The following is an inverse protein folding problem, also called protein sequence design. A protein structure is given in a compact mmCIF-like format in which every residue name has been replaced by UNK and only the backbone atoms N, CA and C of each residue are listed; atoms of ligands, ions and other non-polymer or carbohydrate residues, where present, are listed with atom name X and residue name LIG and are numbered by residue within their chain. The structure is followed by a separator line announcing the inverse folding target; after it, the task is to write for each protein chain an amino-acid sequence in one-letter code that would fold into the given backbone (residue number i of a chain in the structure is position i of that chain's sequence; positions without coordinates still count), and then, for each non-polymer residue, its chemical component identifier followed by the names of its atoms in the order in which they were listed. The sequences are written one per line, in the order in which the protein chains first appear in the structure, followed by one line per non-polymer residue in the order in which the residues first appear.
data_IF_183899550623
#
_entry.id   IF_183899550623
#
_cell.length_a   1.000
_cell.length_b   1.000
_cell.length_c   1.000
_cell.angle_alpha   90.00
_cell.angle_beta   90.00
_cell.angle_gamma   90.00
#
_symmetry.space_group_name_H-M   'P 1'
#
loop_
_entity.id
_entity.type
_entity.pdbx_description
1 polymer ?
#
# COMPACT_ATOMS: atom_id res chain seq x y z
N UNK A 1 -37.32 9.73 40.15
CA UNK A 1 -36.54 9.78 38.40
C UNK A 1 -35.52 9.29 38.32
N UNK A 2 -35.16 7.75 37.59
CA UNK A 2 -34.00 7.28 37.65
C UNK A 2 -33.50 7.83 36.24
N UNK A 3 -32.30 9.07 36.18
CA UNK A 3 -31.53 8.67 35.00
C UNK A 3 -31.42 7.50 34.30
N UNK A 4 -32.38 6.80 33.03
CA UNK A 4 -31.12 5.86 32.11
C UNK A 4 -29.74 6.27 32.00
N UNK A 5 -28.94 5.24 32.21
CA UNK A 5 -27.57 5.63 31.71
C UNK A 5 -27.78 5.35 29.78
N UNK A 6 -27.33 7.15 29.41
CA UNK A 6 -26.91 7.15 28.41
C UNK A 6 -26.56 6.01 27.35
N UNK A 7 -27.22 5.29 26.62
CA UNK A 7 -26.44 3.91 25.73
C UNK A 7 -25.29 4.59 25.33
N UNK A 8 -23.95 3.53 25.27
CA UNK A 8 -22.75 4.10 25.00
C UNK A 8 -22.45 4.24 23.38
N UNK A 9 -21.72 5.82 23.65
CA UNK A 9 -21.78 6.40 21.72
C UNK A 9 -20.82 5.03 20.90
N UNK A 10 -21.12 4.89 19.60
CA UNK A 10 -20.62 3.89 18.87
C UNK A 10 -19.01 4.37 18.86
N UNK A 11 -18.60 5.45 19.18
CA UNK A 11 -17.24 5.71 19.72
C UNK A 11 -16.67 5.08 20.87
N UNK A 12 -17.09 5.05 21.74
CA UNK A 12 -16.76 4.37 23.12
C UNK A 12 -17.20 2.82 22.96
N UNK A 13 -18.09 2.49 21.94
CA UNK A 13 -17.83 0.85 21.65
C UNK A 13 -16.85 0.49 21.16
N UNK A 14 -15.95 1.23 20.16
CA UNK A 14 -14.76 1.03 19.19
C UNK A 14 -13.79 1.39 20.07
N UNK A 15 -13.59 1.89 20.94
CA UNK A 15 -12.33 2.38 22.09
C UNK A 15 -11.77 3.48 21.16
N UNK A 16 -12.59 4.29 20.67
CA UNK A 16 -11.77 5.16 19.82
C UNK A 16 -11.43 5.85 20.89
N UNK A 17 -10.37 6.51 21.00
CA UNK A 17 -9.74 7.33 21.87
C UNK A 17 -9.86 9.19 21.00
N UNK A 18 -9.83 9.85 21.99
CA UNK A 18 -9.31 11.39 20.52
C UNK A 18 -8.00 10.87 19.97
N UNK A 19 -7.16 10.78 20.39
CA UNK A 19 -5.75 10.28 19.68
C UNK A 19 -5.62 9.33 18.71
N UNK A 20 -6.01 8.97 18.73
CA UNK A 20 -6.63 7.08 17.90
C UNK A 20 -7.53 8.08 17.10
N UNK A 21 -8.62 8.42 16.81
CA UNK A 21 -9.33 8.88 15.74
C UNK A 21 -8.76 9.87 15.47
N UNK A 22 -7.46 10.96 15.54
CA UNK A 22 -6.98 12.04 15.01
C UNK A 22 -5.80 10.84 14.03
N UNK A 23 -5.03 9.90 14.78
CA UNK A 23 -3.65 9.33 14.05
C UNK A 23 -4.36 8.49 12.80
N UNK A 24 -5.81 7.68 12.92
CA UNK A 24 -6.42 7.03 12.37
C UNK A 24 -6.65 7.67 10.37
N UNK A 25 -7.60 9.25 11.06
CA UNK A 25 -7.51 10.25 9.73
C UNK A 25 -6.20 10.64 9.51
N UNK A 26 -5.36 10.68 10.15
CA UNK A 26 -3.96 11.05 9.16
C UNK A 26 -3.50 10.19 8.12
N UNK A 27 -3.74 8.71 8.96
CA UNK A 27 -3.01 7.32 7.43
C UNK A 27 -4.25 7.20 6.30
N UNK A 28 -5.95 7.77 6.86
CA UNK A 28 -6.15 7.67 5.97
C UNK A 28 -6.27 8.78 5.02
N UNK A 29 -5.72 10.19 5.31
CA UNK A 29 -5.50 11.08 4.43
C UNK A 29 -4.39 11.19 3.78
N UNK A 30 -3.24 10.00 3.89
CA UNK A 30 -1.88 9.97 3.65
C UNK A 30 -2.24 9.06 2.37
N UNK A 31 -3.30 8.30 2.72
CA UNK A 31 -3.52 6.92 1.23
C UNK A 31 -4.44 7.62 0.23
N UNK A 32 -5.42 8.42 0.79
CA UNK A 32 -6.41 9.65 0.09
C UNK A 32 -5.52 10.00 -0.88
N UNK A 33 -4.51 11.19 -0.10
CA UNK A 33 -3.78 11.69 -1.12
C UNK A 33 -2.69 10.77 -2.22
N UNK A 34 -2.44 9.95 -1.61
CA UNK A 34 -1.62 8.70 -2.60
C UNK A 34 -2.81 8.50 -4.17
N UNK A 35 -3.42 7.84 -3.55
CA UNK A 35 -4.76 7.19 -4.48
C UNK A 35 -5.50 8.10 -5.53
N UNK A 36 -5.30 9.66 -4.56
CA UNK A 36 -6.20 10.73 -5.87
C UNK A 36 -4.76 11.15 -7.34
N UNK A 37 -3.47 10.91 -6.54
CA UNK A 37 -2.98 10.76 -7.76
C UNK A 37 -2.62 9.97 -8.86
N UNK A 38 -3.47 8.55 -8.89
CA UNK A 38 -3.26 7.68 -10.01
C UNK A 38 -4.13 7.81 -11.21
N UNK A 39 -5.31 8.52 -10.71
CA UNK A 39 -6.67 9.12 -11.67
C UNK A 39 -5.76 10.00 -12.39
N UNK A 40 -5.72 11.06 -11.71
CA UNK A 40 -5.10 12.46 -12.50
C UNK A 40 -3.54 12.58 -12.69
N UNK A 41 -2.29 12.19 -12.29
CA UNK A 41 -1.31 12.50 -12.38
C UNK A 41 -0.19 12.42 -13.92
N UNK A 42 -1.15 11.22 -14.45
CA UNK A 42 -0.66 10.65 -15.92
C UNK A 42 -1.20 11.73 -16.87
N UNK A 43 -2.65 12.67 -16.60
CA UNK A 43 -3.15 13.34 -17.27
C UNK A 43 -2.45 14.57 -17.47
N UNK A 44 -1.81 14.85 -16.03
CA UNK A 44 -1.68 16.13 -15.41
C UNK A 44 0.04 16.53 -16.28
N UNK A 45 0.26 15.32 -15.54
CA UNK A 45 1.97 15.50 -16.68
C UNK A 45 1.65 15.51 -18.11
N UNK A 46 0.99 14.82 -18.76
CA UNK A 46 0.83 15.13 -20.05
C UNK A 46 0.46 16.37 -20.85
N UNK A 47 0.01 16.98 -19.38
CA UNK A 47 -0.48 18.27 -20.35
C UNK A 47 1.17 19.23 -20.16
N UNK A 48 1.88 19.06 -19.44
CA UNK A 48 3.45 19.63 -20.09
C UNK A 48 4.31 18.81 -20.66
N UNK A 49 3.37 18.18 -21.91
CA UNK A 49 4.10 17.24 -22.28
C UNK A 49 5.15 15.71 -22.20
N UNK A 50 4.37 15.42 -21.25
CA UNK A 50 5.26 14.47 -20.61
C UNK A 50 5.01 13.14 -21.60
N UNK A 51 5.86 12.54 -20.91
CA UNK A 51 5.99 10.87 -22.29
C UNK A 51 5.90 9.77 -20.76
N UNK A 52 5.58 8.83 -21.60
CA UNK A 52 4.95 7.62 -20.60
C UNK A 52 6.00 7.32 -19.41
N UNK A 53 7.43 7.31 -20.09
CA UNK A 53 8.64 7.19 -18.79
C UNK A 53 8.67 8.45 -18.04
N UNK A 54 7.66 9.75 -18.45
CA UNK A 54 7.99 11.13 -17.49
C UNK A 54 7.30 10.51 -16.36
N UNK A 55 5.81 10.04 -16.91
CA UNK A 55 4.91 9.56 -16.16
C UNK A 55 5.15 8.19 -14.97
N UNK A 56 6.22 7.39 -15.36
CA UNK A 56 6.62 6.28 -14.47
C UNK A 56 7.65 7.06 -13.39
N UNK A 57 8.52 8.35 -14.11
CA UNK A 57 9.22 8.75 -13.49
C UNK A 57 8.89 9.12 -12.08
N UNK A 58 7.78 10.34 -12.41
CA UNK A 58 6.62 10.81 -11.18
C UNK A 58 6.33 9.90 -10.06
N UNK A 59 6.03 8.85 -10.79
CA UNK A 59 5.60 7.52 -9.60
C UNK A 59 7.31 6.93 -8.59
N UNK A 60 7.86 6.97 -9.63
CA UNK A 60 9.29 6.53 -9.24
C UNK A 60 10.02 7.39 -8.27
N UNK A 61 9.88 8.73 -8.69
CA UNK A 61 10.64 9.66 -7.84
C UNK A 61 9.75 9.86 -6.03
N UNK A 62 8.36 9.68 -5.93
CA UNK A 62 7.99 9.30 -4.82
C UNK A 62 8.49 8.42 -4.18
N UNK A 63 8.13 7.32 -4.32
CA UNK A 63 8.91 5.70 -4.14
C UNK A 63 9.86 6.29 -3.71
N UNK A 64 10.99 6.72 -4.12
CA UNK A 64 12.49 7.03 -4.04
C UNK A 64 12.38 7.58 -3.09
N UNK A 65 11.99 8.74 -2.72
CA UNK A 65 11.93 9.84 -1.82
C UNK A 65 11.76 9.22 -0.35
N UNK A 66 10.05 8.30 -0.39
CA UNK A 66 9.79 7.85 0.80
C UNK A 66 10.61 6.61 1.52
N UNK A 67 11.01 5.72 0.38
CA UNK A 67 12.05 4.78 0.59
C UNK A 67 13.47 5.41 1.54
N UNK A 68 13.55 6.45 1.09
CA UNK A 68 15.43 6.79 1.78
C UNK A 68 14.84 7.47 2.96
N UNK A 69 13.28 8.12 3.11
CA UNK A 69 12.92 8.77 4.43
C UNK A 69 12.54 8.42 4.71
N UNK A 70 11.65 7.11 5.14
CA UNK A 70 11.15 6.16 5.89
C UNK A 70 11.92 5.82 7.14
N UNK A 71 12.97 5.19 6.99
CA UNK A 71 13.61 4.79 8.22
C UNK A 71 14.56 6.07 8.92
N UNK A 72 14.88 6.95 8.40
CA UNK A 72 14.88 8.34 8.78
C UNK A 72 14.08 9.07 10.20
N UNK A 73 12.91 8.87 9.51
CA UNK A 73 12.04 9.53 10.11
C UNK A 73 11.59 8.28 11.16
N UNK A 74 10.83 7.45 10.87
CA UNK A 74 11.00 6.02 12.23
C UNK A 74 12.58 6.94 13.06
N UNK A 75 13.42 6.80 13.02
CA UNK A 75 14.65 6.53 13.73
C UNK A 75 14.28 8.13 14.66
N UNK A 76 14.32 9.69 13.83
CA UNK A 76 13.84 10.54 14.79
C UNK A 76 12.36 10.63 15.22
N UNK A 77 11.41 10.10 14.98
CA UNK A 77 10.55 9.82 15.54
C UNK A 77 10.82 8.94 17.04
N UNK A 78 11.66 7.71 17.16
CA UNK A 78 12.55 7.48 18.26
C UNK A 78 12.55 7.96 19.15
N UNK A 79 13.78 9.19 18.96
CA UNK A 79 14.83 10.15 19.15
C UNK A 79 13.91 11.51 19.64
N UNK A 80 12.96 11.81 18.97
CA UNK A 80 12.37 13.11 19.54
C UNK A 80 11.27 12.97 19.54
N UNK A 81 10.61 12.28 19.69
CA UNK A 81 9.27 11.77 19.86
C UNK A 81 8.02 11.65 19.00
N UNK A 82 7.19 11.23 18.95
CA UNK A 82 6.33 10.59 17.49
C UNK A 82 5.76 11.87 17.39
N UNK A 83 5.22 13.09 18.18
CA UNK A 83 4.37 14.15 17.45
C UNK A 83 4.70 15.24 16.65
N UNK A 84 6.20 15.68 17.22
CA UNK A 84 6.89 16.27 16.13
C UNK A 84 7.12 15.79 14.97
N UNK A 85 7.38 14.72 14.68
CA UNK A 85 7.97 13.79 13.44
C UNK A 85 6.86 13.53 12.34
N UNK A 86 5.07 13.03 13.35
CA UNK A 86 4.11 13.33 12.53
C UNK A 86 3.76 15.18 12.10
N UNK A 87 4.02 15.50 12.85
CA UNK A 87 3.67 17.19 12.59
C UNK A 87 4.42 17.81 11.13
N UNK A 88 6.05 17.12 11.08
CA UNK A 88 6.40 17.73 9.98
C UNK A 88 6.04 17.17 8.45
N UNK A 89 5.74 15.55 9.06
CA UNK A 89 5.38 14.70 7.89
C UNK A 89 4.12 15.56 7.65
N UNK A 90 3.24 16.09 8.16
CA UNK A 90 1.84 15.79 7.78
C UNK A 90 1.78 17.87 7.03
N UNK A 91 2.93 18.65 7.76
CA UNK A 91 3.07 19.61 7.29
C UNK A 91 3.32 19.69 5.52
N UNK A 92 4.87 18.87 5.11
CA UNK A 92 5.53 18.49 4.13
C UNK A 92 4.43 17.84 2.97
N UNK A 93 3.63 17.28 3.40
CA UNK A 93 2.12 16.82 2.67
C UNK A 93 1.90 17.72 1.90
N UNK A 94 1.31 18.80 2.83
CA UNK A 94 0.67 20.45 2.39
C UNK A 94 1.28 20.50 1.22
N UNK A 95 2.77 20.76 1.61
CA UNK A 95 3.86 21.35 0.59
C UNK A 95 4.10 20.70 -0.41
N UNK A 96 4.06 19.61 -0.46
CA UNK A 96 3.69 18.28 -1.46
C UNK A 96 2.11 18.51 -2.75
N UNK A 97 1.53 18.71 -2.02
CA UNK A 97 0.13 18.49 -2.87
C UNK A 97 -0.26 20.29 -3.41
N UNK A 98 0.47 21.12 -2.80
CA UNK A 98 0.20 22.92 -2.94
C UNK A 98 1.21 22.85 -4.16
N UNK A 99 2.63 22.49 -4.07
CA UNK A 99 3.52 22.00 -5.15
C UNK A 99 2.93 21.77 -6.94
N UNK A 100 2.16 20.53 -6.05
CA UNK A 100 1.62 19.79 -7.52
C UNK A 100 0.37 20.17 -7.92
N UNK A 101 -0.53 20.75 -7.32
CA UNK A 101 -1.15 21.96 -7.44
C UNK A 101 -1.28 23.05 -8.21
N UNK A 102 -0.29 23.61 -8.10
CA UNK A 102 0.17 24.93 -8.47
C UNK A 102 1.70 24.33 -9.57
N UNK A 103 1.56 23.53 -10.15
CA UNK A 103 2.41 22.77 -10.71
C UNK A 103 2.15 23.63 -12.18
N UNK A 104 3.09 24.47 -12.93
CA UNK A 104 3.46 24.99 -14.25
C UNK A 104 4.49 24.59 -15.53
N UNK A 105 4.97 23.49 -14.84
CA UNK A 105 6.22 22.10 -15.46
C UNK A 105 6.31 21.28 -14.98
N UNK A 106 6.81 20.14 -15.83
CA UNK A 106 7.10 18.81 -15.44
C UNK A 106 8.16 18.82 -14.50
N UNK A 107 8.98 19.40 -14.02
CA UNK A 107 9.97 19.76 -13.46
C UNK A 107 8.82 20.20 -12.04
N UNK A 108 8.39 20.94 -11.84
CA UNK A 108 7.47 21.24 -10.56
C UNK A 108 6.97 20.11 -9.92
N UNK A 109 6.28 19.26 -10.72
CA UNK A 109 5.47 18.40 -10.47
C UNK A 109 6.50 17.07 -10.09
N UNK A 110 7.51 16.90 -10.37
CA UNK A 110 8.87 15.72 -10.14
C UNK A 110 9.14 16.48 -8.41
N UNK A 111 9.30 17.73 -8.54
CA UNK A 111 9.92 18.20 -7.01
C UNK A 111 8.41 17.92 -6.20
N UNK A 112 7.21 18.08 -6.60
CA UNK A 112 6.11 18.20 -5.68
C UNK A 112 6.36 16.46 -5.12
N UNK A 113 6.89 15.38 -6.22
CA UNK A 113 6.67 14.17 -5.76
C UNK A 113 7.52 14.02 -4.77
N UNK A 114 8.83 14.45 -4.73
CA UNK A 114 10.12 14.21 -4.24
C UNK A 114 9.54 14.84 -2.90
N UNK A 115 8.89 15.87 -2.44
CA UNK A 115 8.42 16.55 -1.32
C UNK A 115 7.40 15.44 -0.57
N UNK A 116 6.57 15.28 -1.49
CA UNK A 116 5.47 14.55 -0.97
C UNK A 116 5.99 12.98 -0.31
N UNK A 117 6.83 12.01 -1.40
CA UNK A 117 7.33 11.16 -0.79
C UNK A 117 8.23 11.39 0.64
N UNK A 118 9.58 12.14 0.56
CA UNK A 118 9.80 12.20 1.57
C UNK A 118 9.26 13.03 2.98
N UNK A 119 7.82 13.09 2.95
CA UNK A 119 7.35 13.31 4.23
C UNK A 119 6.05 12.28 4.16
N UNK A 120 5.71 11.23 3.68
CA UNK A 120 5.02 10.42 3.76
C UNK A 120 5.29 9.15 4.76
N UNK A 121 6.75 9.42 5.51
CA UNK A 121 6.96 8.37 6.77
C UNK A 121 5.88 7.86 7.81
N UNK A 122 4.83 9.31 7.52
CA UNK A 122 3.43 8.89 8.90
C UNK A 122 3.12 8.14 9.05
N UNK A 123 2.76 7.16 8.01
CA UNK A 123 2.04 5.41 7.84
C UNK A 123 3.34 5.16 9.54
N UNK A 124 4.43 4.91 8.98
CA UNK A 124 5.50 4.15 10.19
C UNK A 124 5.44 4.95 11.53
N UNK A 125 5.66 6.10 11.70
CA UNK A 125 5.19 6.78 12.86
C UNK A 125 3.80 6.97 13.60
N UNK A 126 2.46 6.25 12.64
CA UNK A 126 1.28 6.37 12.93
C UNK A 126 1.05 4.93 13.91
N UNK A 127 1.65 3.91 13.03
CA UNK A 127 1.80 2.52 13.73
C UNK A 127 2.50 2.20 15.20
N UNK A 128 4.10 2.93 15.22
CA UNK A 128 4.42 3.24 16.21
C UNK A 128 3.25 4.44 17.43
N UNK A 129 2.77 4.86 17.04
CA UNK A 129 2.35 5.89 17.62
C UNK A 129 0.87 4.85 18.43
N UNK A 130 0.11 4.01 17.34
CA UNK A 130 -0.98 3.26 17.83
C UNK A 130 -0.59 2.01 18.89
N UNK A 131 1.29 1.79 18.25
CA UNK A 131 1.41 0.38 19.72
C UNK A 131 1.86 1.50 20.73
N UNK A 132 1.93 2.83 21.29
CA UNK A 132 2.50 2.78 22.18
C UNK A 132 1.12 3.29 22.95
N UNK A 133 -0.03 3.88 22.51
CA UNK A 133 -1.41 3.95 23.22
C UNK A 133 -2.13 3.00 23.37
N UNK A 134 -2.07 1.70 22.63
CA UNK A 134 -2.55 0.41 22.71
C UNK A 134 -2.19 -0.27 23.54
N UNK A 135 -3.22 -1.12 24.51
CA UNK A 135 -2.79 -2.41 25.23
C UNK A 135 -2.17 -3.35 24.73
N UNK A 136 -1.46 -4.36 25.14
CA UNK A 136 -1.35 -5.62 24.39
C UNK A 136 -2.65 -6.41 23.90
N UNK A 137 -4.13 -6.43 24.52
CA UNK A 137 -5.13 -6.53 24.09
C UNK A 137 -5.82 -5.97 23.20
N UNK A 138 -5.64 -4.98 22.88
CA UNK A 138 -6.64 -3.70 22.06
C UNK A 138 -5.37 -3.67 20.59
N UNK A 139 -4.01 -3.74 20.53
CA UNK A 139 -3.11 -4.02 19.94
C UNK A 139 -3.63 -4.72 18.25
N UNK A 140 -4.36 -6.10 18.48
CA UNK A 140 -5.39 -6.44 17.13
C UNK A 140 -6.26 -5.68 16.85
N UNK A 141 -6.88 -4.96 17.61
CA UNK A 141 -8.26 -3.99 17.16
C UNK A 141 -7.45 -3.30 16.73
N UNK A 142 -6.86 -2.02 17.60
CA UNK A 142 -6.10 -1.06 16.95
C UNK A 142 -5.27 -1.15 15.11
N UNK A 143 -4.56 -2.36 15.47
CA UNK A 143 -4.20 -2.64 13.87
C UNK A 143 -5.17 -2.72 12.79
N UNK A 144 -6.09 -3.66 13.42
CA UNK A 144 -7.32 -3.66 12.22
C UNK A 144 -7.75 -2.01 11.71
N UNK A 145 -8.28 -1.35 12.88
CA UNK A 145 -8.99 0.05 12.77
C UNK A 145 -8.00 0.59 11.63
N UNK A 146 -6.46 0.78 11.52
CA UNK A 146 -5.12 0.88 10.97
C UNK A 146 -5.82 0.70 9.21
N UNK A 147 -6.11 -1.02 9.37
CA UNK A 147 -6.27 -1.07 8.15
C UNK A 147 -7.03 -0.78 7.22
N UNK A 148 -8.31 -0.63 7.99
CA UNK A 148 -9.54 0.26 7.86
C UNK A 148 -9.41 1.45 7.06
N UNK A 149 -8.72 2.26 7.76
CA UNK A 149 -8.07 4.11 7.50
C UNK A 149 -7.46 3.75 5.55
N UNK A 150 -6.99 2.59 5.95
CA UNK A 150 -5.72 2.49 4.86
C UNK A 150 -6.56 2.05 3.35
N UNK A 151 -7.52 1.65 3.50
CA UNK A 151 -8.23 0.69 2.97
C UNK A 151 -9.29 1.58 1.98
N UNK A 152 -10.06 2.26 3.22
CA UNK A 152 -10.67 3.60 2.95
C UNK A 152 -9.99 4.68 2.37
N UNK A 153 -9.16 5.10 2.41
CA UNK A 153 -8.38 6.43 1.68
C UNK A 153 -8.07 5.81 0.16
N UNK A 154 -7.29 4.57 0.48
CA UNK A 154 -7.46 4.10 -1.19
C UNK A 154 -8.29 4.09 -1.86
N UNK A 155 -9.95 4.05 -1.38
CA UNK A 155 -11.06 3.80 -1.94
C UNK A 155 -11.90 5.36 -2.22
N UNK A 156 -11.49 6.09 -1.58
CA UNK A 156 -11.69 7.64 -1.58
C UNK A 156 -10.81 8.56 -2.66
N UNK A 157 -9.74 8.06 -2.61
CA UNK A 157 -8.58 8.98 -3.13
C UNK A 157 -8.52 8.91 -4.42
N UNK A 158 -9.16 7.62 -4.93
CA UNK A 158 -9.23 7.50 -6.94
C UNK A 158 -10.28 8.05 -7.00
N UNK A 159 -11.76 8.18 -6.16
CA UNK A 159 -12.64 8.55 -6.03
C UNK A 159 -13.01 10.06 -6.12
N UNK A 160 -12.60 10.86 -5.34
CA UNK A 160 -11.96 12.43 -5.30
C UNK A 160 -10.72 12.86 -6.32
N UNK A 161 -10.23 12.06 -6.67
CA UNK A 161 -9.31 12.44 -7.88
C UNK A 161 -9.77 12.70 -8.95
N UNK A 162 -10.77 10.99 -9.97
CA UNK A 162 -11.35 11.33 -10.91
C UNK A 162 -12.79 12.21 -10.90
N UNK A 163 -13.21 12.07 -10.02
CA UNK A 163 -14.75 13.16 -9.95
C UNK A 163 -13.75 14.97 -9.91
N UNK A 164 -13.24 15.43 -9.20
CA UNK A 164 -12.58 16.47 -9.33
C UNK A 164 -11.54 17.06 -10.31
N UNK A 165 -10.96 15.90 -10.93
CA UNK A 165 -10.13 15.73 -11.70
C UNK A 165 -11.02 16.20 -13.41
N UNK A 166 -12.02 15.46 -13.50
CA UNK A 166 -12.70 15.84 -14.99
C UNK A 166 -13.30 17.12 -15.02
N UNK A 167 -13.09 18.52 -14.07
CA UNK A 167 -13.72 20.06 -14.24
C UNK A 167 -12.10 20.47 -14.29
N UNK A 168 -10.96 20.52 -12.88
CA UNK A 168 -9.84 20.74 -13.46
C UNK A 168 -8.85 19.61 -12.54
N UNK A 169 -7.99 19.70 -13.42
CA UNK A 169 -6.79 18.41 -12.82
C UNK A 169 -5.65 18.65 -11.55
N UNK A 170 -6.10 20.41 -11.30
CA UNK A 170 -5.24 20.88 -9.88
C UNK A 170 -6.28 20.63 -8.83
N UNK A 171 -7.74 20.75 -9.19
CA UNK A 171 -8.72 20.63 -8.03
C UNK A 171 -8.17 19.49 -6.64
N UNK A 172 -8.36 18.00 -7.27
CA UNK A 172 -7.56 17.37 -6.56
C UNK A 172 -6.49 17.55 -5.59
N UNK A 173 -5.38 17.93 -5.56
CA UNK A 173 -4.14 18.37 -5.15
C UNK A 173 -4.58 19.56 -4.16
N UNK A 174 -5.71 20.53 -4.52
CA UNK A 174 -6.09 21.81 -3.72
C UNK A 174 -6.92 21.28 -2.51
N UNK A 175 -7.86 20.34 -2.93
CA UNK A 175 -8.49 19.58 -2.10
C UNK A 175 -7.76 19.20 -1.44
N UNK A 176 -7.13 17.74 -1.56
CA UNK A 176 -5.93 16.79 -0.67
C UNK A 176 -5.46 18.02 0.39
N UNK A 177 -4.71 19.10 -0.60
CA UNK A 177 -3.86 20.06 0.76
C UNK A 177 -4.65 20.58 1.82
N UNK A 178 -5.96 21.03 0.95
CA UNK A 178 -7.12 22.02 2.24
C UNK A 178 -7.54 20.79 3.56
N UNK A 179 -7.53 19.40 2.88
CA UNK A 179 -7.97 18.68 3.85
C UNK A 179 -6.48 18.13 5.28
N UNK A 180 -5.40 17.91 4.26
CA UNK A 180 -3.99 17.36 5.15
C UNK A 180 -3.97 18.82 5.91
N UNK A 181 -4.38 20.54 5.59
CA UNK A 181 -4.09 21.47 6.17
C UNK A 181 -5.13 21.43 7.74
N UNK A 182 -6.21 21.09 7.59
CA UNK A 182 -7.54 20.58 8.83
C UNK A 182 -6.63 19.55 9.58
N UNK A 183 -6.30 18.95 8.96
CA UNK A 183 -5.59 17.53 9.59
C UNK A 183 -4.38 18.16 10.66
N UNK A 184 -3.37 18.89 9.89
CA UNK A 184 -2.34 19.29 10.57
C UNK A 184 -2.44 20.29 12.05
N UNK A 185 -3.50 20.94 11.81
CA UNK A 185 -4.11 21.70 12.89
C UNK A 185 -5.15 21.25 13.81
N UNK A 186 -5.60 19.99 13.31
CA UNK A 186 -5.81 19.11 14.65
C UNK A 186 -5.11 18.23 15.51
N UNK A 187 -4.03 18.03 14.58
CA UNK A 187 -2.97 17.37 14.96
C UNK A 187 -2.14 18.47 16.07
N UNK A 188 -1.90 19.45 15.71
CA UNK A 188 -1.16 20.33 16.46
C UNK A 188 -1.96 21.05 17.65
N UNK A 189 -3.32 20.71 17.23
CA UNK A 189 -3.87 21.24 18.78
C UNK A 189 -4.41 20.41 19.89
N UNK A 190 -4.47 18.92 19.05
CA UNK A 190 -5.27 17.67 19.98
C UNK A 190 -4.45 16.22 20.51
N UNK A 191 -3.28 16.42 19.33
CA UNK A 191 -2.34 15.12 19.38
C UNK A 191 -1.44 15.35 20.59
N UNK A 192 -1.73 14.63 21.43
CA UNK A 192 -0.44 14.19 22.82
C UNK A 192 0.75 13.67 21.94
N UNK A 193 2.08 13.63 22.81
CA UNK A 193 3.10 12.99 22.90
C UNK A 193 2.67 11.66 23.30
N UNK A 194 3.15 10.37 22.71
CA UNK A 194 2.66 9.09 22.85
C UNK A 194 4.07 8.83 23.20
N UNK A 195 5.36 9.12 22.93
CA UNK A 195 6.70 8.68 23.35
C UNK A 195 7.23 9.43 25.03
N UNK A 196 6.99 8.72 26.19
CA UNK A 196 7.75 9.82 27.30
C UNK A 196 9.45 9.95 26.84
N UNK A 197 9.74 11.16 27.90
CA UNK A 197 11.12 11.48 27.06
C UNK A 197 12.33 10.57 28.18
N UNK A 198 12.04 9.88 29.17
CA UNK A 198 12.21 8.75 29.80
C UNK A 198 12.96 7.38 28.77
N UNK A 199 11.62 7.12 27.97
CA UNK A 199 11.76 5.98 26.99
C UNK A 199 12.19 6.34 25.32
N UNK A 200 12.61 7.53 25.23
CA UNK A 200 13.55 7.94 23.90
C UNK A 200 14.11 7.49 23.03
N UNK A 201 14.85 7.11 22.46
CA UNK A 201 15.71 5.99 22.19
C UNK A 201 16.96 7.24 22.07
N UNK A 202 18.43 6.82 22.40
CA UNK A 202 19.62 7.65 22.18
C UNK A 202 21.02 7.10 21.28
N UNK A 203 20.10 5.53 20.81
CA UNK A 203 20.82 5.00 19.45
C UNK A 203 21.38 6.16 18.30
N UNK A 204 22.38 5.82 17.95
CA UNK A 204 22.67 6.44 16.57
C UNK A 204 21.51 6.18 15.72
N UNK A 205 21.74 7.55 14.82
CA UNK A 205 20.34 7.27 13.64
C UNK A 205 20.70 5.83 12.52
N UNK A 206 21.87 5.79 12.66
CA UNK A 206 23.00 5.32 11.36
C UNK A 206 22.54 3.76 11.66
N UNK A 207 22.39 2.88 13.23
CA UNK A 207 21.78 1.64 13.08
C UNK A 207 20.59 1.15 12.43
N UNK A 208 19.91 1.83 12.21
CA UNK A 208 18.65 2.13 11.41
C UNK A 208 18.13 1.89 9.86
N UNK A 209 19.44 2.38 9.22
CA UNK A 209 19.21 3.05 8.02
C UNK A 209 19.64 2.20 6.66
N UNK A 210 20.01 0.76 7.07
CA UNK A 210 20.48 -0.29 6.13
C UNK A 210 19.22 -0.89 5.85
N UNK A 211 18.31 -0.97 5.21
CA UNK A 211 17.06 -1.49 4.66
C UNK A 211 17.57 -2.38 3.76
N UNK A 212 18.92 -2.79 2.98
CA UNK A 212 19.20 -3.23 1.91
C UNK A 212 19.76 -4.28 2.41
N UNK A 213 20.78 -3.95 3.61
CA UNK A 213 21.29 -5.03 4.90
C UNK A 213 20.11 -6.41 4.81
N UNK A 214 19.15 -6.21 5.51
CA UNK A 214 18.18 -6.64 6.07
C UNK A 214 17.35 -7.56 5.06
N UNK A 215 17.33 -7.10 3.45
CA UNK A 215 16.86 -8.15 2.68
C UNK A 215 18.18 -8.31 1.71
N UNK A 216 19.47 -8.50 1.81
CA UNK A 216 20.02 -9.35 1.89
C UNK A 216 20.67 -10.61 2.71
N UNK A 217 20.22 -9.97 4.05
CA UNK A 217 20.91 -11.14 4.84
C UNK A 217 19.38 -12.01 4.75
N UNK A 218 18.08 -11.80 4.56
CA UNK A 218 17.23 -12.34 4.72
C UNK A 218 16.91 -13.03 3.05
N UNK A 219 17.49 -12.67 1.90
CA UNK A 219 17.43 -13.60 0.78
C UNK A 219 18.97 -14.53 0.23
N UNK A 220 19.83 -14.77 1.79
CA UNK A 220 20.51 -15.59 2.20
C UNK A 220 19.97 -16.95 2.81
N UNK A 221 18.46 -16.41 3.35
CA UNK A 221 17.90 -18.45 3.54
C UNK A 221 17.36 -18.44 2.67
N UNK A 222 17.39 -19.64 2.02
CA UNK A 222 16.49 -20.26 1.70
C UNK A 222 15.05 -20.68 1.24
N UNK A 223 14.66 -20.35 2.52
CA UNK A 223 13.11 -20.61 2.86
C UNK A 223 12.25 -19.17 2.45
N UNK A 224 13.08 -18.38 2.47
CA UNK A 224 12.50 -16.89 2.35
C UNK A 224 12.61 -16.54 0.91
N UNK A 225 13.63 -16.82 0.36
CA UNK A 225 13.58 -16.62 -1.12
C UNK A 225 12.52 -16.09 -2.28
N UNK A 226 11.86 -17.45 -2.29
CA UNK A 226 11.13 -17.64 -2.85
C UNK A 226 9.56 -16.54 -2.95
N UNK A 227 9.46 -16.90 -1.59
CA UNK A 227 8.62 -15.73 -0.73
C UNK A 227 8.41 -14.26 -1.19
N UNK A 228 9.62 -13.77 -0.76
CA UNK A 228 10.40 -12.54 -1.30
C UNK A 228 10.20 -12.37 -2.65
N UNK A 229 11.05 -12.65 -3.37
CA UNK A 229 10.44 -12.72 -4.92
C UNK A 229 9.44 -12.89 -5.63
N UNK A 230 8.31 -13.56 -5.04
CA UNK A 230 6.93 -13.41 -5.50
C UNK A 230 6.28 -11.94 -4.59
N UNK A 231 7.47 -11.66 -3.63
CA UNK A 231 6.43 -10.21 -3.16
C UNK A 231 7.39 -9.30 -4.20
N UNK A 232 8.60 -9.43 -4.70
CA UNK A 232 8.86 -8.38 -5.69
C UNK A 232 7.80 -8.67 -6.90
N UNK A 233 8.26 -9.69 -7.56
CA UNK A 233 7.27 -9.93 -8.84
C UNK A 233 5.84 -9.17 -8.75
N UNK A 234 5.07 -9.80 -7.52
CA UNK A 234 3.77 -8.73 -7.63
C UNK A 234 3.72 -7.46 -7.76
N UNK A 235 4.02 -6.91 -6.55
CA UNK A 235 4.47 -5.29 -6.27
C UNK A 235 5.02 -4.82 -7.97
N UNK A 236 5.85 -5.38 -8.21
CA UNK A 236 6.78 -4.63 -9.41
C UNK A 236 5.38 -4.67 -10.90
N UNK A 237 5.09 -5.78 -10.93
CA UNK A 237 3.63 -5.63 -11.99
C UNK A 237 2.53 -4.73 -11.59
N UNK A 238 2.25 -4.89 -10.02
CA UNK A 238 1.01 -3.92 -9.97
C UNK A 238 1.43 -2.53 -9.80
N UNK A 239 2.66 -2.03 -9.26
CA UNK A 239 3.05 -0.79 -9.26
C UNK A 239 3.24 -0.28 -11.03
N UNK A 240 3.48 -1.31 -11.95
CA UNK A 240 3.76 -0.73 -13.40
C UNK A 240 2.43 -0.66 -13.64
N UNK A 241 1.43 -1.66 -13.32
CA UNK A 241 -0.18 -1.21 -13.73
C UNK A 241 -0.79 -0.07 -13.32
N UNK A 242 -0.52 0.39 -12.54
CA UNK A 242 -1.15 1.86 -11.56
C UNK A 242 -0.42 2.75 -12.09
N UNK A 243 0.80 3.19 -12.81
CA UNK A 243 1.41 3.91 -13.34
C UNK A 243 1.22 4.14 -14.99
N UNK A 244 0.94 3.05 -15.88
CA UNK A 244 0.32 2.78 -17.07
C UNK A 244 -1.13 2.81 -17.28
N UNK A 245 -1.62 2.53 -15.95
CA UNK A 245 -3.65 2.36 -16.82
C UNK A 245 -4.07 3.70 -17.26
N UNK A 246 -3.87 4.64 -16.49
CA UNK A 246 -4.36 5.80 -17.73
C UNK A 246 -4.12 6.22 -18.82
N UNK A 247 -2.67 5.76 -18.84
CA UNK A 247 -2.20 6.25 -20.34
C UNK A 247 -2.54 4.92 -21.23
N UNK A 248 -3.02 4.05 -21.06
CA UNK A 248 -3.15 2.69 -21.71
C UNK A 248 -4.80 3.12 -21.78
N UNK A 249 -5.79 3.28 -21.15
CA UNK A 249 -6.98 3.77 -21.37
C UNK A 249 -6.96 5.14 -22.02
N UNK A 250 -6.18 5.87 -21.75
CA UNK A 250 -6.68 7.42 -22.78
C UNK A 250 -5.94 7.03 -24.38
N UNK A 251 -5.23 6.51 -23.91
CA UNK A 251 -4.70 6.50 -25.53
C UNK A 251 -5.38 5.44 -26.58
N UNK A 252 -6.02 4.23 -25.86
CA UNK A 252 -7.16 3.31 -26.59
C UNK A 252 -8.36 3.49 -26.61
N UNK A 253 -9.35 3.96 -25.29
CA UNK A 253 -10.85 4.27 -25.40
C UNK A 253 -10.33 5.97 -25.15
N UNK A 254 -10.40 6.81 -25.23
CA UNK A 254 -10.31 8.36 -25.11
C UNK A 254 -10.48 8.43 -23.64
N UNK A 255 -10.02 7.61 -22.53
CA UNK A 255 -10.71 7.85 -21.29
C UNK A 255 -10.22 8.94 -20.64
N UNK A 256 -10.94 9.80 -19.88
CA UNK A 256 -10.40 10.98 -18.54
C UNK A 256 -10.51 10.02 -17.54
N UNK A 257 -9.59 11.11 -16.24
CA UNK A 257 -9.48 10.87 -15.30
C UNK A 257 -11.16 9.96 -14.74
N UNK A 258 -12.03 10.71 -14.67
CA UNK A 258 -12.71 9.80 -14.32
C UNK A 258 -13.35 8.88 -14.51
N UNK A 259 -13.13 8.19 -15.74
CA UNK A 259 -13.64 6.46 -16.58
C UNK A 259 -12.36 5.77 -15.23
N UNK A 260 -11.49 6.40 -15.33
CA UNK A 260 -10.23 5.83 -14.43
C UNK A 260 -10.42 5.73 -13.31
N UNK A 261 -11.05 6.35 -12.40
CA UNK A 261 -11.45 6.40 -11.02
C UNK A 261 -12.00 5.33 -10.93
N UNK A 262 -13.31 5.29 -11.80
CA UNK A 262 -14.37 4.72 -11.75
C UNK A 262 -13.87 3.34 -11.70
N UNK A 263 -13.12 2.31 -12.28
CA UNK A 263 -12.46 1.56 -12.08
C UNK A 263 -11.51 1.05 -10.95
N UNK A 264 -10.88 1.55 -10.77
CA UNK A 264 -10.11 1.75 -9.36
C UNK A 264 -11.34 1.92 -8.24
N UNK A 265 -12.69 2.68 -8.09
CA UNK A 265 -13.12 2.41 -7.20
C UNK A 265 -14.23 1.01 -7.15
N UNK A 266 -14.39 0.39 -8.06
CA UNK A 266 -15.00 -0.65 -8.07
C UNK A 266 -13.75 -1.89 -7.91
N UNK A 267 -12.99 -1.74 -8.08
CA UNK A 267 -11.32 -2.46 -7.94
C UNK A 267 -11.32 -2.40 -6.44
N UNK A 268 -11.36 -1.18 -5.93
CA UNK A 268 -10.97 -1.20 -4.13
C UNK A 268 -12.48 -1.54 -3.35
N UNK A 269 -13.46 -1.48 -3.84
CA UNK A 269 -14.83 -1.84 -2.81
C UNK A 269 -14.63 -3.46 -2.59
N UNK A 270 -14.81 -3.80 -4.40
CA UNK A 270 -14.64 -5.32 -3.99
C UNK A 270 -13.40 -5.94 -3.67
N UNK A 271 -12.66 -5.61 -3.36
CA UNK A 271 -10.65 -5.80 -3.12
C UNK A 271 -10.98 -5.97 -1.05
N UNK A 272 -12.22 -4.60 -0.69
CA UNK A 272 -12.56 -4.56 0.73
C UNK A 272 -13.44 -5.64 1.18
N UNK A 273 -14.31 -5.85 0.30
CA UNK A 273 -15.33 -7.03 0.54
C UNK A 273 -14.43 -7.61 0.56
N UNK A 274 -14.26 -8.48 -0.31
CA UNK A 274 -13.36 -9.80 -0.20
C UNK A 274 -12.38 -9.82 0.58
N UNK A 275 -11.46 -9.21 1.34
CA UNK A 275 -10.98 -9.01 2.33
C UNK A 275 -11.67 -8.94 3.52
N UNK A 276 -12.43 -8.42 3.58
CA UNK A 276 -13.23 -8.64 4.81
C UNK A 276 -14.16 -9.98 5.19
N UNK A 277 -14.93 -10.28 3.93
CA UNK A 277 -15.46 -11.53 4.25
C UNK A 277 -14.84 -12.35 3.49
N UNK A 278 -14.49 -12.75 2.10
CA UNK A 278 -13.90 -13.90 1.70
C UNK A 278 -12.17 -14.54 2.33
N UNK A 279 -11.72 -13.29 2.44
CA UNK A 279 -10.43 -14.29 3.09
C UNK A 279 -10.28 -15.18 4.12
N UNK A 280 -10.93 -13.92 5.53
CA UNK A 280 -10.94 -15.05 6.72
C UNK A 280 -11.71 -16.54 6.04
N UNK A 281 -12.80 -16.86 5.21
CA UNK A 281 -13.81 -18.33 5.14
C UNK A 281 -12.60 -18.89 4.45
N UNK A 282 -11.98 -18.44 2.99
CA UNK A 282 -11.03 -19.14 2.39
C UNK A 282 -9.89 -19.73 3.10
N UNK A 283 -9.49 -18.70 4.21
CA UNK A 283 -8.26 -19.24 5.45
C UNK A 283 -8.32 -20.54 6.55
N UNK A 284 -10.14 -20.40 6.62
CA UNK A 284 -10.63 -21.75 7.19
C UNK A 284 -10.25 -22.86 6.61
N UNK A 285 -10.38 -22.92 5.43
CA UNK A 285 -10.38 -23.98 4.74
C UNK A 285 -9.52 -24.60 3.60
N UNK A 286 -8.38 -23.41 3.14
CA UNK A 286 -7.59 -23.51 1.86
C UNK A 286 -6.45 -23.23 2.73
N UNK A 287 -4.82 -24.06 2.39
CA UNK A 287 -3.64 -23.71 2.57
C UNK A 287 -3.33 -22.16 2.28
N UNK A 288 -2.81 -21.01 2.70
CA UNK A 288 -2.23 -19.82 2.38
C UNK A 288 -1.67 -19.91 0.89
N UNK A 289 -0.99 -20.80 0.78
CA UNK A 289 -0.02 -20.85 -0.62
C UNK A 289 -1.25 -21.20 -1.83
N UNK A 290 -2.52 -21.71 -1.71
CA UNK A 290 -3.43 -22.39 -2.34
C UNK A 290 -4.07 -20.61 -2.20
N UNK A 291 -4.47 -20.23 -1.59
CA UNK A 291 -5.57 -18.86 -1.60
C UNK A 291 -4.52 -17.98 -2.46
N UNK A 292 -2.88 -17.71 -2.45
CA UNK A 292 -1.83 -17.34 -3.11
C UNK A 292 -1.88 -17.22 -4.33
N UNK A 293 -1.86 -18.24 -4.69
CA UNK A 293 -1.95 -19.02 -6.10
C UNK A 293 -3.09 -18.39 -6.93
N UNK A 294 -4.44 -18.79 -6.09
CA UNK A 294 -5.53 -18.31 -6.59
C UNK A 294 -5.62 -16.43 -6.94
N UNK A 295 -5.13 -16.12 -6.12
CA UNK A 295 -4.91 -14.38 -5.79
C UNK A 295 -4.15 -14.20 -7.34
N UNK A 296 -2.92 -14.78 -7.30
CA UNK A 296 -1.94 -14.48 -8.68
C UNK A 296 -2.57 -14.67 -9.87
N UNK A 297 -3.59 -16.01 -10.20
CA UNK A 297 -3.70 -16.50 -11.26
C UNK A 297 -4.95 -15.35 -11.65
N UNK A 298 -5.70 -15.10 -10.45
CA UNK A 298 -6.70 -13.78 -11.25
C UNK A 298 -6.02 -12.45 -11.30
N UNK A 299 -4.96 -12.25 -10.62
CA UNK A 299 -4.37 -10.84 -10.93
C UNK A 299 -3.83 -11.29 -12.80
N UNK A 300 -2.84 -11.92 -13.11
CA UNK A 300 -2.83 -12.94 -14.13
C UNK A 300 -3.64 -12.56 -15.28
N UNK A 301 -4.85 -12.96 -15.36
CA UNK A 301 -6.16 -13.15 -16.14
C UNK A 301 -6.45 -11.77 -16.03
N UNK A 302 -6.49 -10.60 -15.32
CA UNK A 302 -7.00 -9.69 -15.11
C UNK A 302 -6.27 -8.87 -16.05
N UNK A 303 -4.45 -8.95 -15.57
CA UNK A 303 -3.51 -8.10 -16.57
C UNK A 303 -3.84 -8.51 -17.88
N UNK A 304 -4.19 -9.68 -18.73
CA UNK A 304 -4.17 -10.22 -19.78
C UNK A 304 -5.58 -9.65 -20.97
N UNK A 305 -6.71 -9.24 -19.27
CA UNK A 305 -7.94 -9.09 -19.94
C UNK A 305 -7.88 -7.69 -20.31
N UNK A 306 -6.93 -6.36 -19.35
CA UNK A 306 -6.36 -5.00 -19.76
C UNK A 306 -6.17 -5.03 -21.11
N UNK A 307 -4.55 -6.26 -21.71
CA UNK A 307 -3.83 -5.76 -22.73
C UNK A 307 -4.33 -6.18 -23.83
N UNK A 308 -5.94 -7.63 -23.85
CA UNK A 308 -6.43 -7.45 -25.05
C UNK A 308 -8.12 -7.33 -25.03
N UNK A 309 -8.27 -6.03 -24.22
CA UNK A 309 -9.79 -5.25 -23.93
C UNK A 309 -9.81 -5.20 -25.31
N UNK A 310 -10.73 -5.68 -26.02
CA UNK A 310 -11.55 -4.82 -27.53
C UNK A 310 -12.44 -3.94 -27.12
N UNK A 311 -12.48 -3.71 -26.08
CA UNK A 311 -14.01 -2.40 -25.62
C UNK A 311 -14.26 -2.40 -24.08
N UNK A 312 -14.19 -0.95 -23.86
CA UNK A 312 -14.01 -0.61 -22.51
C UNK A 312 -14.54 -1.49 -21.23
N UNK A 313 -15.43 -2.18 -21.58
CA UNK A 313 -16.59 -2.72 -20.61
C UNK A 313 -15.74 -3.88 -20.28
N UNK A 314 -15.12 -4.28 -21.12
CA UNK A 314 -14.26 -5.47 -20.09
C UNK A 314 -13.55 -4.88 -19.12
N UNK A 315 -12.63 -3.63 -19.05
CA UNK A 315 -12.21 -3.51 -18.13
C UNK A 315 -13.34 -2.90 -16.86
N UNK A 316 -14.51 -2.75 -16.98
CA UNK A 316 -15.23 -2.77 -16.07
C UNK A 316 -15.44 -4.18 -15.23
N UNK A 317 -16.47 -5.13 -16.41
CA UNK A 317 -16.88 -5.88 -15.77
C UNK A 317 -16.11 -7.42 -15.17
N UNK A 318 -14.72 -7.22 -16.37
CA UNK A 318 -13.78 -8.38 -15.97
C UNK A 318 -12.60 -7.92 -15.26
N UNK A 319 -11.75 -7.42 -15.97
CA UNK A 319 -10.57 -6.59 -15.23
C UNK A 319 -10.51 -6.46 -14.14
N UNK A 320 -11.23 -5.06 -13.33
CA UNK A 320 -11.54 -4.55 -12.30
C UNK A 320 -12.10 -5.42 -10.75
N UNK A 321 -12.96 -6.57 -10.97
CA UNK A 321 -12.92 -7.25 -10.70
C UNK A 321 -12.19 -8.80 -10.57
N UNK A 322 -11.05 -9.26 -11.45
CA UNK A 322 -10.31 -10.17 -11.50
C UNK A 322 -8.77 -9.34 -10.33
N UNK A 323 -8.91 -8.38 -10.83
CA UNK A 323 -7.68 -7.31 -10.07
C UNK A 323 -7.83 -7.37 -8.54
N UNK A 324 -9.19 -6.93 -8.33
CA UNK A 324 -9.85 -6.82 -6.90
C UNK A 324 -9.84 -8.18 -6.20
N UNK A 325 -9.58 -8.91 -6.82
CA UNK A 325 -9.73 -10.94 -6.45
C UNK A 325 -8.39 -10.89 -6.10
N UNK A 326 -7.80 -10.69 -7.10
CA UNK A 326 -6.16 -11.07 -7.39
C UNK A 326 -5.38 -10.26 -5.53
N UNK A 327 -5.66 -8.61 -5.62
CA UNK A 327 -4.64 -7.89 -4.73
C UNK A 327 -5.71 -8.28 -3.46
N UNK A 328 -7.06 -8.63 -2.85
CA UNK A 328 -7.38 -9.19 -2.21
C UNK A 328 -6.53 -10.07 -1.77
N UNK A 329 -6.75 -11.48 -2.24
CA UNK A 329 -5.62 -12.58 -1.87
C UNK A 329 -4.74 -12.77 -1.66
N UNK A 330 -3.61 -11.80 -2.51
CA UNK A 330 -2.23 -12.57 -2.74
C UNK A 330 -1.50 -11.76 -1.71
N UNK A 331 -2.02 -10.52 -1.13
CA UNK A 331 -1.53 -9.75 -0.32
C UNK A 331 -1.51 -10.36 1.37
N UNK A 332 -2.74 -10.63 1.49
CA UNK A 332 -2.59 -11.24 3.02
C UNK A 332 -1.29 -12.74 3.15
N UNK A 333 -2.11 -13.37 1.85
CA UNK A 333 -1.64 -14.81 2.24
C UNK A 333 -0.28 -15.20 2.26
N UNK A 334 0.58 -14.00 0.80
CA UNK A 334 2.07 -14.14 0.98
C UNK A 334 2.48 -13.35 2.25
N UNK A 335 1.87 -12.12 3.39
CA UNK A 335 2.18 -11.51 4.25
C UNK A 335 2.34 -12.66 5.46
N UNK A 336 1.05 -13.63 5.31
CA UNK A 336 0.69 -14.72 6.52
C UNK A 336 1.79 -16.35 5.84
N UNK A 337 2.12 -16.22 5.11
CA UNK A 337 3.01 -17.26 4.70
C UNK A 337 4.76 -16.79 5.22
N UNK A 338 4.87 -15.71 5.02
CA UNK A 338 6.65 -14.96 5.13
C UNK A 338 6.76 -15.35 7.47
N UNK A 339 5.55 -14.53 7.63
CA UNK A 339 5.30 -14.50 9.14
C UNK A 339 5.58 -16.24 9.41
N UNK A 340 5.03 -17.09 8.77
CA UNK A 340 5.00 -18.61 9.52
C UNK A 340 5.97 -19.19 9.00
N UNK A 341 6.97 -18.87 8.50
CA UNK A 341 8.27 -19.08 8.24
C UNK A 341 9.43 -18.42 9.45
N UNK A 342 8.79 -18.26 10.14
CA UNK A 342 10.54 -17.05 11.15
C UNK A 342 9.85 -17.45 12.33
N UNK A 343 10.64 -17.57 13.21
CA UNK A 343 10.22 -17.47 14.69
C UNK A 343 10.06 -15.79 15.06
N UNK A 344 8.72 -16.01 16.19
CA UNK A 344 8.42 -14.88 16.80
C UNK A 344 9.51 -13.59 17.06
N UNK A 345 10.62 -14.06 16.96
CA UNK A 345 11.56 -13.12 17.03
C UNK A 345 12.28 -12.70 16.23
N UNK A 346 11.83 -13.32 14.94
CA UNK A 346 12.32 -12.07 13.54
C UNK A 346 11.54 -12.16 12.84
N UNK A 347 10.24 -12.13 13.09
CA UNK A 347 8.97 -11.79 12.16
C UNK A 347 9.23 -9.92 12.33
N UNK A 348 9.47 -9.07 12.98
CA UNK A 348 10.30 -8.14 12.59
C UNK A 348 11.28 -8.11 11.58
N UNK A 349 11.91 -8.73 11.48
CA UNK A 349 13.19 -8.87 10.44
C UNK A 349 12.36 -9.33 8.94
N UNK A 350 11.64 -10.48 9.00
CA UNK A 350 10.80 -10.84 8.12
C UNK A 350 10.28 -9.95 7.22
N UNK A 351 9.31 -8.93 8.00
CA UNK A 351 8.55 -7.60 7.92
C UNK A 351 9.10 -6.79 6.78
N UNK A 352 10.44 -6.31 7.39
CA UNK A 352 11.19 -5.29 7.12
C UNK A 352 11.94 -5.49 5.93
N UNK A 353 12.24 -6.89 5.77
CA UNK A 353 12.50 -7.44 4.30
C UNK A 353 11.77 -7.50 3.24
N UNK A 354 10.59 -7.85 3.40
CA UNK A 354 9.11 -7.64 2.63
C UNK A 354 8.70 -6.00 2.48
N UNK A 355 8.80 -5.56 2.62
CA UNK A 355 8.96 -3.73 2.59
C UNK A 355 9.59 -3.28 1.97
N UNK A 356 11.28 -3.73 2.05
CA UNK A 356 12.60 -3.44 1.09
C UNK A 356 12.34 -3.88 -0.27
N UNK A 357 11.64 -5.44 0.16
CA UNK A 357 11.36 -6.29 -1.39
C UNK A 357 10.38 -4.99 -2.12
N UNK A 358 8.82 -4.69 -1.78
CA UNK A 358 7.74 -4.13 -1.79
C UNK A 358 8.57 -2.61 -2.47
N UNK A 359 9.19 -2.11 -1.54
CA UNK A 359 9.91 -0.55 -2.10
C UNK A 359 10.82 -0.71 -3.77
N UNK A 360 11.71 -1.46 -3.24
CA UNK A 360 12.11 -1.46 -4.88
C UNK A 360 11.62 -2.18 -5.83
N UNK A 361 10.20 -3.10 -5.65
CA UNK A 361 9.28 -2.91 -7.20
C UNK A 361 8.72 -1.74 -7.50
N UNK A 362 8.11 -0.83 -6.34
CA UNK A 362 7.26 0.15 -5.96
C UNK A 362 8.74 1.57 -6.91
N UNK A 363 9.76 1.42 -6.86
CA UNK A 363 10.85 2.30 -7.24
C UNK A 363 10.72 1.81 -8.71
N UNK A 364 11.10 0.79 -8.95
CA UNK A 364 11.54 0.26 -10.61
C UNK A 364 10.35 0.20 -11.40
N UNK A 365 9.45 -0.37 -10.56
CA UNK A 365 7.99 -1.04 -11.77
C UNK A 365 7.54 0.74 -13.14
N UNK A 366 7.04 1.49 -12.24
CA UNK A 366 6.72 2.08 -12.90
C UNK A 366 7.12 3.42 -14.22
N UNK A 367 8.86 3.40 -13.82
CA UNK A 367 9.73 3.43 -14.92
C UNK A 367 9.99 2.36 -15.79
N UNK A 368 9.44 1.18 -15.48
CA UNK A 368 10.16 -0.49 -16.51
C UNK A 368 8.23 0.03 -17.20
N UNK A 369 7.56 0.23 -16.72
CA UNK A 369 6.64 -0.25 -17.87
C UNK A 369 6.16 1.55 -18.50
N UNK A 370 6.67 2.24 -18.07
CA UNK A 370 6.65 3.49 -19.19
C UNK A 370 7.87 3.54 -20.17
N UNK A 371 8.81 2.91 -20.18
CA UNK A 371 9.90 2.37 -21.31
C UNK A 371 9.18 1.55 -22.16
N UNK A 372 8.48 0.07 -21.26
CA UNK A 372 7.68 -0.62 -22.29
C UNK A 372 6.57 -0.07 -23.18
N UNK A 373 5.70 0.92 -22.63
CA UNK A 373 4.69 1.60 -23.09
C UNK A 373 5.21 2.11 -24.23
N UNK A 374 6.67 3.15 -23.94
CA UNK A 374 7.21 3.97 -25.52
C UNK A 374 7.69 2.91 -26.50
N UNK A 375 8.51 1.96 -26.09
CA UNK A 375 9.38 1.55 -26.75
C UNK A 375 8.07 -0.36 -27.72
N UNK A 376 7.34 -0.45 -26.90
CA UNK A 376 6.55 -2.12 -27.87
C UNK A 376 5.24 -1.49 -27.75
N UNK A 377 4.79 -0.12 -27.16
CA UNK A 377 3.36 -0.24 -27.16
C UNK A 377 2.76 -0.27 -26.48
N UNK A 378 1.23 0.19 -25.88
CA UNK A 378 0.37 0.55 -25.12
C UNK A 378 0.14 -0.44 -23.97
N UNK A 379 0.00 -1.74 -24.56
CA UNK A 379 -0.09 -2.85 -24.12
C UNK A 379 0.67 -3.60 -23.26
N UNK A 380 1.86 -3.53 -23.58
CA UNK A 380 3.30 -4.24 -23.32
C UNK A 380 3.57 -4.26 -21.97
N UNK A 381 3.37 -2.84 -20.93
CA UNK A 381 3.33 -3.10 -19.68
C UNK A 381 2.77 -3.92 -18.77
N UNK A 382 1.31 -4.47 -19.52
CA UNK A 382 -0.20 -5.02 -18.96
C UNK A 382 0.94 -7.11 -19.70
N UNK A 383 1.08 -6.96 -20.57
CA UNK A 383 1.45 -8.27 -21.44
C UNK A 383 3.12 -8.70 -20.55
N UNK A 384 3.69 -8.03 -19.91
CA UNK A 384 5.18 -8.13 -19.04
C UNK A 384 4.62 -8.25 -17.36
N UNK A 385 3.25 -7.47 -17.19
CA UNK A 385 2.93 -7.93 -16.09
C UNK A 385 2.47 -9.59 -15.93
N UNK A 386 1.50 -9.52 -16.42
CA UNK A 386 0.70 -11.00 -16.61
C UNK A 386 2.32 -12.18 -16.96
N UNK A 387 3.12 -12.16 -17.47
CA UNK A 387 4.49 -12.85 -17.57
C UNK A 387 5.69 -12.86 -16.37
N UNK A 388 5.29 -11.75 -15.45
CA UNK A 388 5.55 -11.65 -14.13
C UNK A 388 4.93 -12.13 -12.68
N UNK A 389 3.54 -11.88 -12.95
CA UNK A 389 2.71 -13.11 -12.11
C UNK A 389 2.93 -14.65 -12.64
N UNK A 390 3.10 -14.89 -13.79
CA UNK A 390 3.15 -16.22 -14.25
C UNK A 390 4.24 -16.97 -13.78
N UNK A 391 5.61 -15.87 -13.76
CA UNK A 391 6.66 -16.52 -12.88
C UNK A 391 6.58 -16.14 -11.39
N UNK A 392 5.88 -15.11 -11.08
CA UNK A 392 5.70 -15.42 -9.79
C UNK A 392 4.74 -17.01 -9.10
N UNK A 393 3.57 -17.27 -9.70
CA UNK A 393 3.33 -18.63 -9.49
C UNK A 393 4.18 -19.79 -9.85
N UNK A 394 4.79 -19.75 -10.82
CA UNK A 394 5.64 -20.77 -11.18
C UNK A 394 6.84 -21.07 -9.68
N UNK A 395 7.22 -19.32 -9.23
CA UNK A 395 8.65 -19.62 -8.22
C UNK A 395 7.65 -19.91 -7.01
N UNK A 396 6.62 -20.01 -6.58
CA UNK A 396 5.78 -20.02 -5.21
C UNK A 396 5.62 -21.84 -5.20
N UNK A 397 4.86 -22.27 -6.77
CA UNK A 397 4.84 -23.73 -6.91
C UNK A 397 6.21 -24.26 -7.05
N UNK A 398 7.20 -24.07 -6.97
CA UNK A 398 8.57 -24.43 -7.23
C UNK A 398 8.96 -24.33 -5.60
N UNK A 399 8.86 -23.29 -4.51
CA UNK A 399 8.79 -23.26 -3.62
C UNK A 399 8.51 -24.10 -2.43
N UNK A 400 6.61 -24.40 -3.02
CA UNK A 400 5.73 -25.20 -1.95
C UNK A 400 6.47 -27.05 -2.31
N UNK A 401 6.75 -27.41 -3.70
CA UNK A 401 7.45 -28.55 -4.28
C UNK A 401 8.85 -28.61 -3.20
N UNK A 402 9.35 -27.90 -3.23
CA UNK A 402 10.95 -28.42 -2.35
C UNK A 402 10.44 -28.46 -0.99
N UNK A 403 9.54 -28.01 -0.37
CA UNK A 403 9.32 -27.32 1.15
C UNK A 403 8.16 -27.82 1.36
N UNK A 404 7.68 -29.01 1.65
CA UNK A 404 6.50 -29.89 1.81
C UNK A 404 5.19 -28.99 2.71
N UNK A 405 5.79 -28.65 4.12
CA UNK A 405 5.31 -28.29 5.14
C UNK A 405 4.81 -26.58 4.95
N UNK A 406 4.82 -26.11 3.92
CA UNK A 406 4.46 -24.87 3.33
C UNK A 406 3.00 -25.30 2.66
N UNK A 407 2.56 -26.82 2.16
CA UNK A 407 0.80 -26.95 1.97
C UNK A 407 0.38 -27.37 3.17
N UNK A 408 0.74 -27.33 4.23
CA UNK A 408 -0.52 -27.66 5.86
C UNK A 408 -1.24 -26.92 5.88
N UNK A 409 -3.17 -26.96 5.87
CA UNK A 409 -4.07 -26.13 6.43
C UNK A 409 -4.06 -25.62 7.93
N UNK A 410 -4.58 -24.35 8.62
CA UNK A 410 -4.44 -24.12 9.56
C UNK A 410 -5.25 -25.89 10.87
N UNK A 411 -6.65 -26.92 10.06
CA UNK A 411 -6.54 -27.82 10.54
C UNK A 411 -5.74 -29.00 10.73
N UNK A 412 -4.63 -29.22 10.15
CA UNK A 412 -3.84 -29.92 10.16
C UNK A 412 -2.61 -30.01 11.26
N UNK A 413 -2.08 -28.25 11.10
CA UNK A 413 -1.63 -27.87 12.22
C UNK A 413 -1.96 -28.38 13.42
N UNK A 414 -3.25 -27.57 13.75
CA UNK A 414 -3.96 -28.03 14.90
C UNK A 414 -4.17 -29.53 15.30
N UNK A 415 -4.39 -30.29 14.56
CA UNK A 415 -4.35 -31.42 14.48
C UNK A 415 -3.02 -32.19 15.26
N UNK A 416 -1.57 -32.13 14.35
CA UNK A 416 -0.48 -32.06 14.37
C UNK A 416 -0.09 -31.77 16.02
N UNK A 417 -0.57 -30.59 16.65
CA UNK A 417 0.32 -29.85 17.62
C UNK A 417 -0.86 -31.04 18.73
N UNK A 418 -1.75 -31.50 18.68
CA UNK A 418 -2.45 -32.81 19.92
C UNK A 418 -1.56 -34.04 19.83
N UNK A 419 -1.01 -34.36 19.19
CA UNK A 419 -0.21 -35.68 19.59
C UNK A 419 1.20 -35.54 20.50
N UNK A 420 0.85 -35.92 21.61
CA UNK A 420 2.01 -36.18 22.03
C UNK A 420 3.22 -36.54 21.66
N UNK A 421 4.55 -36.06 22.12
CA UNK A 421 5.96 -36.54 21.55
C UNK A 421 5.82 -37.75 22.25
N UNK A 422 5.65 -38.90 21.42
CA UNK A 422 6.15 -40.16 22.41
C UNK A 422 7.42 -40.13 22.21
N UNK A 423 7.54 -40.59 23.56
CA UNK A 423 9.24 -40.69 24.51
C UNK A 423 9.88 -42.20 23.85
#
# INVERSE_FOLDING_TARGET
MRQQPASPSVASRLGLTRPMALILFTVFLDLLGIGLIFPIGPFYASTFGASAFDVGLLFTLFSVAQFLTIPILGALSDRYGRRPVLLIGIAGEVVGYLLFGAATSLILLYVSRVVAGASSGNIGAAQAYIADISTPRERTRSFGLLGAAVSVGFLFGPAMGGFLGQYDLRLPAFAAAALVVVNWISALVWLPESLPADRRSRASLARGLNPFGVLITLLRRPLLRGPLAVTFLCNFAFSGYLASFALFTSARFDWGPQQVAVVLVIQSIMSIVIQTLGVPRLSESMPDTTILLLGIGANLLGFLVIAAAPDPVFLYVLSAPLQAIGSALWRPSLSSLITKLVSGREQGLANGGSQASSALATIIGPMGAGVLFERTGAASPFLAGTALFALAAVTIAVAVRLQPGLRRSPRELASAGSRPLRS
#
